data_IF_693685017800
#
_entry.id   IF_693685017800
#
_cell.length_a   1.000
_cell.length_b   1.000
_cell.length_c   1.000
_cell.angle_alpha   90.00
_cell.angle_beta   90.00
_cell.angle_gamma   90.00
#
_symmetry.space_group_name_H-M   'P 1'
#
loop_
_entity.id
_entity.type
_entity.pdbx_description
1 polymer ?
#
# COMPACT_ATOMS: atom_id res chain seq x y z
N UNK A 1 28.60 47.67 20.46
CA UNK A 1 29.31 47.66 21.71
C UNK A 1 29.81 49.06 21.21
N UNK A 2 30.26 49.94 22.04
CA UNK A 2 31.32 51.00 22.33
C UNK A 2 32.40 50.51 23.25
N UNK A 3 34.04 50.22 23.22
CA UNK A 3 35.13 50.69 23.94
C UNK A 3 34.71 52.29 25.35
N UNK A 4 35.51 52.77 26.08
CA UNK A 4 35.93 53.14 26.76
C UNK A 4 36.31 54.68 26.01
N UNK A 5 36.87 54.51 24.45
CA UNK A 5 37.03 55.46 24.26
C UNK A 5 36.21 56.14 22.60
N UNK A 6 35.15 55.27 23.11
CA UNK A 6 33.64 55.59 21.94
C UNK A 6 33.97 55.10 20.52
N UNK A 7 35.26 54.30 20.54
CA UNK A 7 35.76 53.25 19.50
C UNK A 7 33.97 52.16 19.00
N UNK A 8 34.07 51.84 17.73
CA UNK A 8 32.85 51.19 17.52
C UNK A 8 33.63 50.28 16.43
N UNK A 9 33.20 48.42 16.04
CA UNK A 9 33.07 48.00 15.65
C UNK A 9 32.25 47.06 15.55
N UNK A 10 32.30 46.49 14.12
CA UNK A 10 30.63 46.13 13.47
C UNK A 10 31.07 44.72 13.21
N UNK A 11 30.21 43.42 13.22
CA UNK A 11 30.33 42.25 12.80
C UNK A 11 30.26 42.00 11.31
N UNK A 12 30.31 41.52 10.43
CA UNK A 12 30.02 40.51 9.29
C UNK A 12 28.74 40.22 9.76
N UNK A 13 27.47 40.79 8.31
CA UNK A 13 26.12 40.21 8.03
C UNK A 13 26.34 38.73 8.67
N UNK A 14 25.40 38.11 9.04
CA UNK A 14 25.26 36.48 9.20
C UNK A 14 23.76 36.09 8.73
N UNK A 15 23.31 35.24 8.67
CA UNK A 15 21.92 34.90 7.98
C UNK A 15 21.16 33.48 9.36
N UNK A 16 20.34 33.91 9.54
CA UNK A 16 19.51 32.56 10.34
C UNK A 16 18.69 32.26 9.37
N UNK A 17 18.46 30.98 9.67
CA UNK A 17 18.26 30.42 7.62
C UNK A 17 17.80 28.99 8.26
N UNK A 18 16.38 28.48 8.25
CA UNK A 18 15.37 27.24 8.01
C UNK A 18 15.91 26.28 7.37
N UNK A 19 16.72 25.39 8.14
CA UNK A 19 16.65 23.57 7.56
C UNK A 19 15.83 23.16 6.97
N UNK A 20 15.98 22.31 5.89
CA UNK A 20 14.70 21.36 5.65
C UNK A 20 14.72 20.46 7.15
N UNK A 21 13.27 20.26 7.18
CA UNK A 21 12.65 19.25 8.24
C UNK A 21 11.16 18.15 7.71
N UNK A 22 11.37 17.40 7.88
CA UNK A 22 10.31 17.20 8.38
C UNK A 22 9.16 16.92 9.19
N UNK A 23 7.93 17.75 8.88
CA UNK A 23 6.91 17.58 9.89
C UNK A 23 5.75 16.53 9.76
N UNK A 24 5.23 16.21 8.60
CA UNK A 24 4.45 15.19 9.05
C UNK A 24 5.45 13.69 8.26
N UNK A 25 5.60 13.05 9.00
CA UNK A 25 5.77 11.52 7.58
C UNK A 25 5.01 10.81 7.32
N UNK A 26 5.26 10.40 5.87
CA UNK A 26 4.32 9.75 5.27
C UNK A 26 4.06 8.52 6.25
N UNK A 27 2.62 8.16 5.71
CA UNK A 27 1.86 6.74 6.12
C UNK A 27 2.21 5.79 5.21
N UNK A 28 1.98 4.42 5.74
CA UNK A 28 1.83 3.14 4.86
C UNK A 28 0.44 3.16 4.41
N UNK A 29 0.30 3.25 2.52
CA UNK A 29 -0.75 3.74 1.99
C UNK A 29 -1.55 2.14 1.09
N UNK A 30 -2.52 1.91 1.53
CA UNK A 30 -3.14 0.61 0.41
C UNK A 30 -4.10 1.23 -0.39
N UNK A 31 -4.14 0.34 -1.59
CA UNK A 31 -5.21 0.54 -2.91
C UNK A 31 -5.12 0.00 -3.59
N UNK A 32 -6.38 -0.75 -4.05
CA UNK A 32 -6.59 -2.21 -5.08
C UNK A 32 -6.08 -2.22 -6.40
N UNK A 33 -5.98 -3.10 -6.74
CA UNK A 33 -5.73 -3.44 -8.23
C UNK A 33 -6.10 -2.07 -8.86
N UNK A 34 -5.49 -1.70 -9.81
CA UNK A 34 -5.38 -0.45 -11.13
C UNK A 34 -5.46 0.96 -10.43
N UNK A 35 -5.96 1.24 -9.01
CA UNK A 35 -6.47 1.94 -8.57
C UNK A 35 -4.52 2.80 -7.94
N UNK A 36 -4.61 4.22 -8.28
CA UNK A 36 -3.58 5.06 -8.01
C UNK A 36 -3.30 4.68 -6.21
N UNK A 37 -2.54 4.72 -5.83
CA UNK A 37 -1.84 4.93 -4.79
C UNK A 37 -1.18 6.31 -4.57
N UNK A 38 -1.48 7.34 -3.65
CA UNK A 38 -0.73 8.38 -3.17
C UNK A 38 -0.52 8.14 -1.98
N UNK A 39 0.91 9.33 -1.94
CA UNK A 39 1.18 9.84 -0.61
C UNK A 39 1.86 11.18 -0.73
N UNK A 40 2.22 11.79 0.42
CA UNK A 40 2.19 13.38 1.06
C UNK A 40 3.75 13.15 1.70
N UNK A 41 4.24 13.80 1.13
CA UNK A 41 5.08 14.71 2.78
C UNK A 41 5.40 16.15 3.02
N UNK A 42 5.09 16.09 4.05
CA UNK A 42 4.81 17.76 5.03
C UNK A 42 6.34 17.87 5.73
N UNK A 43 6.49 19.31 4.93
CA UNK A 43 8.07 19.53 5.45
C UNK A 43 8.18 20.82 5.37
N UNK A 44 9.05 21.28 6.00
CA UNK A 44 9.13 23.07 6.11
C UNK A 44 11.21 23.09 5.63
N UNK A 45 11.31 24.85 5.67
CA UNK A 45 12.53 24.82 4.80
C UNK A 45 12.41 25.69 3.57
N UNK A 46 13.42 26.05 3.30
CA UNK A 46 13.59 27.19 2.23
C UNK A 46 14.20 27.20 0.88
N UNK A 47 13.32 26.82 -0.03
CA UNK A 47 13.47 26.70 -1.84
C UNK A 47 13.34 25.13 -1.52
N UNK A 48 12.35 24.09 -0.76
CA UNK A 48 12.32 22.55 -1.06
C UNK A 48 12.55 22.16 -2.33
N UNK A 49 13.34 20.98 -2.33
CA UNK A 49 13.33 19.84 -3.34
C UNK A 49 13.39 18.51 -3.12
N UNK A 50 12.50 17.68 -3.56
CA UNK A 50 11.89 16.62 -3.22
C UNK A 50 12.60 15.05 -3.82
N UNK A 51 13.39 14.39 -3.60
CA UNK A 51 13.92 12.98 -4.08
C UNK A 51 13.42 12.22 -3.47
N UNK A 52 12.50 10.77 -4.14
CA UNK A 52 12.15 9.35 -3.73
C UNK A 52 13.17 8.24 -3.97
N UNK A 53 12.58 7.83 -3.28
CA UNK A 53 13.46 6.26 -3.32
C UNK A 53 12.65 5.70 -3.23
N UNK A 54 12.73 4.57 -4.07
CA UNK A 54 11.63 3.01 -3.52
C UNK A 54 12.27 2.26 -4.32
N UNK A 55 11.58 0.91 -3.08
CA UNK A 55 12.62 -0.59 -3.60
C UNK A 55 10.84 -1.81 -3.56
N UNK A 56 10.75 -2.43 -4.95
CA UNK A 56 10.05 -3.27 -4.75
C UNK A 56 10.11 -4.72 -3.70
N UNK A 57 9.00 -5.34 -3.42
CA UNK A 57 9.19 -6.72 -2.79
C UNK A 57 10.43 -7.42 -3.24
N UNK A 58 11.19 -8.10 -2.77
CA UNK A 58 12.19 -9.04 -3.25
C UNK A 58 13.17 -8.21 -3.82
N UNK A 59 13.36 -7.16 -3.72
CA UNK A 59 14.91 -6.08 -4.27
C UNK A 59 15.48 -5.80 -3.15
N UNK A 60 16.88 -5.48 -3.15
CA UNK A 60 17.76 -5.39 -1.96
C UNK A 60 18.20 -3.88 -1.91
N UNK A 61 17.95 -3.40 -3.11
CA UNK A 61 18.69 -1.45 -3.35
C UNK A 61 16.97 -0.80 -3.52
N UNK A 62 17.42 0.53 -3.10
CA UNK A 62 16.34 0.89 -3.47
C UNK A 62 16.69 2.14 -4.68
N UNK A 63 16.10 2.30 -5.61
CA UNK A 63 15.67 3.31 -7.19
C UNK A 63 15.53 4.41 -7.06
N UNK A 64 16.41 5.52 -7.42
CA UNK A 64 15.90 6.65 -7.13
C UNK A 64 14.82 7.01 -8.20
N UNK A 65 13.52 7.79 -7.65
CA UNK A 65 12.45 8.20 -8.97
C UNK A 65 12.58 9.33 -9.41
N UNK A 66 11.82 9.43 -10.86
CA UNK A 66 11.99 10.76 -11.33
C UNK A 66 11.17 11.88 -10.65
N UNK A 67 10.14 11.69 -9.68
CA UNK A 67 9.06 12.39 -9.02
C UNK A 67 10.17 13.60 -8.13
N UNK A 68 9.88 14.89 -8.13
CA UNK A 68 10.09 15.87 -7.73
C UNK A 68 9.55 16.98 -6.67
N UNK A 69 8.48 16.19 -6.58
CA UNK A 69 7.12 17.00 -5.87
C UNK A 69 7.00 16.23 -4.54
N UNK A 70 6.26 17.19 -3.51
CA UNK A 70 6.02 16.63 -2.41
C UNK A 70 4.99 15.31 -2.60
N UNK A 71 4.29 15.63 -3.50
CA UNK A 71 3.74 13.96 -3.68
C UNK A 71 3.77 13.38 -4.24
N UNK A 72 3.85 11.74 -4.32
CA UNK A 72 3.96 10.63 -5.27
C UNK A 72 3.18 9.48 -5.69
N UNK A 73 2.92 9.87 -6.55
CA UNK A 73 1.21 8.64 -6.72
C UNK A 73 2.00 7.50 -8.08
N UNK A 74 0.92 6.64 -7.79
CA UNK A 74 1.38 5.37 -8.82
C UNK A 74 0.62 4.64 -8.88
N UNK A 75 0.07 3.94 -9.81
CA UNK A 75 -0.85 3.07 -10.05
C UNK A 75 -0.19 1.18 -9.55
N UNK A 76 -1.01 0.90 -8.56
CA UNK A 76 -0.85 -0.33 -8.14
C UNK A 76 -1.19 -1.84 -9.54
N UNK A 77 0.18 -2.33 -9.23
CA UNK A 77 -0.37 -3.71 -9.92
C UNK A 77 0.58 -4.52 -9.64
N UNK A 78 0.95 -5.74 -9.80
CA UNK A 78 1.21 -6.96 -9.33
C UNK A 78 2.56 -7.36 -9.27
N UNK A 79 3.66 -6.55 -10.18
CA UNK A 79 4.70 -5.82 -9.86
C UNK A 79 5.06 -4.86 -8.72
N UNK A 80 4.32 -4.04 -8.23
CA UNK A 80 4.34 -3.19 -7.24
C UNK A 80 3.14 -3.70 -6.00
N UNK A 81 2.91 -4.75 -5.54
CA UNK A 81 2.05 -4.66 -4.35
C UNK A 81 2.36 -4.80 -3.41
N UNK A 82 3.72 -4.40 -2.87
CA UNK A 82 4.56 -3.57 -1.59
C UNK A 82 5.72 -3.34 -2.16
N UNK A 83 5.89 -2.31 -2.07
CA UNK A 83 6.58 -1.27 -2.36
C UNK A 83 7.05 -0.09 -1.04
N UNK A 84 8.77 -0.40 -0.69
CA UNK A 84 8.80 0.06 0.45
C UNK A 84 9.19 1.71 0.02
N UNK A 85 9.60 2.84 0.30
CA UNK A 85 9.73 3.62 0.04
C UNK A 85 10.29 4.54 1.19
N UNK A 86 11.30 5.67 0.78
CA UNK A 86 11.14 7.03 1.54
C UNK A 86 11.60 8.21 0.13
N UNK A 87 11.37 9.27 0.90
CA UNK A 87 11.93 10.46 0.76
C UNK A 87 12.99 11.63 1.34
N UNK A 88 14.05 11.88 0.12
CA UNK A 88 14.94 13.30 1.08
C UNK A 88 14.73 14.49 0.26
N UNK A 89 14.42 15.47 1.70
CA UNK A 89 13.88 16.74 1.30
C UNK A 89 15.07 17.14 1.12
N UNK A 90 15.03 18.48 0.63
CA UNK A 90 16.22 19.34 0.08
C UNK A 90 16.43 20.70 0.35
N UNK A 91 16.95 21.41 1.22
CA UNK A 91 16.63 23.10 0.98
C UNK A 91 17.28 23.65 -0.20
N UNK A 92 17.25 25.25 -0.45
CA UNK A 92 17.99 25.68 -1.54
C UNK A 92 19.68 25.60 -0.68
N UNK A 93 19.64 25.59 0.25
CA UNK A 93 21.24 25.63 0.94
C UNK A 93 22.26 24.47 0.96
N UNK A 94 21.69 23.26 0.78
CA UNK A 94 21.41 22.04 0.75
C UNK A 94 21.90 20.92 1.87
N UNK A 95 20.71 21.73 3.18
CA UNK A 95 20.31 20.70 3.77
C UNK A 95 19.41 19.98 3.82
N UNK A 96 19.37 18.73 4.35
CA UNK A 96 18.58 17.28 4.11
C UNK A 96 18.02 17.06 4.87
N UNK A 97 16.44 16.72 5.10
CA UNK A 97 16.03 15.87 5.87
C UNK A 97 15.31 14.48 5.21
N UNK A 98 15.45 13.31 5.41
CA UNK A 98 14.92 11.70 5.29
C UNK A 98 14.17 11.50 6.00
N UNK A 99 12.84 10.86 5.15
CA UNK A 99 11.43 10.47 6.08
C UNK A 99 11.65 8.99 6.63
N UNK A 100 11.84 8.20 6.99
CA UNK A 100 11.31 7.16 7.71
C UNK A 100 10.56 6.29 6.69
N UNK A 101 10.95 4.70 6.23
CA UNK A 101 10.44 4.27 5.15
C UNK A 101 9.20 3.87 6.07
N UNK A 102 8.46 3.76 4.51
CA UNK A 102 6.89 3.63 4.55
C UNK A 102 6.30 2.39 3.15
N UNK A 103 4.77 2.17 2.79
CA UNK A 103 5.05 1.14 2.29
C UNK A 103 3.60 1.41 1.82
N UNK A 104 4.12 1.91 -0.28
CA UNK A 104 2.86 1.51 -0.45
C UNK A 104 2.41 0.14 -0.75
N UNK A 105 1.40 -0.66 -0.79
CA UNK A 105 0.76 -2.10 -0.94
C UNK A 105 -0.73 -1.80 -1.44
N UNK A 106 -0.48 -3.30 -2.06
CA UNK A 106 -1.86 -3.79 -2.67
C UNK A 106 -2.93 -3.99 -1.53
N UNK A 107 -4.26 -3.48 -2.16
CA UNK A 107 -5.43 -3.88 -0.75
C UNK A 107 -5.84 -5.20 -1.27
N UNK A 108 -6.36 -6.18 -0.53
CA UNK A 108 -7.01 -7.32 -1.43
C UNK A 108 -8.27 -6.83 -2.01
N UNK A 109 -8.42 -7.56 -3.21
CA UNK A 109 -9.76 -6.92 -3.73
C UNK A 109 -10.21 -8.27 -4.69
N UNK A 110 -11.36 -8.53 -4.52
CA UNK A 110 -11.87 -9.43 -6.11
C UNK A 110 -12.19 -8.97 -7.05
N UNK A 111 -11.55 -9.41 -7.81
CA UNK A 111 -11.45 -9.35 -9.65
C UNK A 111 -12.71 -9.84 -10.60
N UNK A 112 -12.90 -11.39 -9.71
CA UNK A 112 -13.79 -11.80 -10.60
C UNK A 112 -14.67 -12.14 -9.77
N UNK A 113 -15.89 -12.41 -9.48
CA UNK A 113 -16.74 -12.98 -8.13
C UNK A 113 -16.85 -14.29 -8.79
N UNK A 114 -17.14 -15.46 -8.33
CA UNK A 114 -17.54 -17.07 -8.69
C UNK A 114 -18.94 -16.25 -9.05
N UNK A 115 -18.86 -17.68 -10.04
CA UNK A 115 -20.54 -17.97 -10.45
C UNK A 115 -21.36 -18.90 -10.32
N UNK A 116 -22.49 -18.84 -10.09
CA UNK A 116 -23.84 -20.12 -9.92
C UNK A 116 -23.45 -21.20 -10.91
N UNK A 117 -22.57 -22.30 -10.52
CA UNK A 117 -22.69 -23.46 -11.36
C UNK A 117 -23.26 -24.81 -11.17
N UNK A 118 -24.01 -25.41 -12.31
CA UNK A 118 -24.99 -26.30 -12.60
C UNK A 118 -24.02 -27.39 -12.94
N UNK A 119 -24.49 -28.73 -11.89
CA UNK A 119 -23.70 -29.97 -12.02
C UNK A 119 -24.50 -31.08 -11.86
N UNK A 120 -24.79 -32.01 -12.36
CA UNK A 120 -25.13 -33.38 -12.00
C UNK A 120 -24.74 -33.78 -11.07
N UNK A 121 -25.87 -35.00 -10.40
CA UNK A 121 -25.67 -35.76 -9.37
C UNK A 121 -24.40 -36.74 -9.48
N UNK A 122 -23.55 -36.75 -8.61
CA UNK A 122 -22.34 -37.43 -8.38
C UNK A 122 -21.04 -37.02 -8.52
N UNK A 123 -21.30 -35.79 -9.77
CA UNK A 123 -20.28 -35.00 -9.81
C UNK A 123 -19.99 -34.30 -9.30
N UNK A 124 -18.83 -33.35 -9.17
CA UNK A 124 -18.42 -32.87 -8.50
C UNK A 124 -18.32 -31.29 -9.17
N UNK A 125 -18.90 -30.11 -8.48
CA UNK A 125 -19.11 -28.96 -8.71
C UNK A 125 -18.33 -27.79 -8.69
N UNK A 126 -17.09 -26.74 -9.10
CA UNK A 126 -16.43 -26.14 -8.78
C UNK A 126 -16.71 -24.45 -9.36
N UNK A 127 -16.62 -23.54 -7.75
CA UNK A 127 -16.03 -22.46 -8.11
C UNK A 127 -15.01 -22.02 -7.52
N UNK A 128 -14.55 -20.42 -8.84
CA UNK A 128 -13.58 -20.27 -8.45
C UNK A 128 -13.59 -18.25 -8.24
N UNK A 129 -12.48 -17.62 -7.60
CA UNK A 129 -12.28 -16.51 -6.98
C UNK A 129 -11.77 -15.90 -8.10
N UNK A 130 -11.48 -14.45 -8.21
CA UNK A 130 -9.75 -14.37 -8.74
C UNK A 130 -10.21 -12.88 -8.13
N UNK A 131 -8.69 -12.74 -7.48
CA UNK A 131 -8.54 -11.79 -6.51
C UNK A 131 -7.08 -11.34 -6.67
N UNK A 132 -7.06 -10.08 -6.75
CA UNK A 132 -5.60 -9.18 -6.37
C UNK A 132 -5.67 -9.07 -5.24
N UNK A 133 -3.97 -8.49 -4.48
CA UNK A 133 -3.11 -8.51 -3.41
C UNK A 133 -2.09 -9.02 -3.11
N UNK A 134 -1.47 -8.94 -2.44
CA UNK A 134 -0.27 -9.65 -1.33
C UNK A 134 -0.41 -10.69 -0.54
N UNK A 135 -0.08 -11.86 -1.25
CA UNK A 135 -0.21 -13.07 0.09
C UNK A 135 -1.64 -13.27 0.20
N UNK A 136 -2.44 -13.55 -0.86
CA UNK A 136 -3.91 -13.58 -0.23
C UNK A 136 -3.95 -14.70 0.27
N UNK A 137 -4.97 -14.82 1.48
CA UNK A 137 -5.93 -16.02 1.61
C UNK A 137 -6.82 -15.82 1.60
N UNK A 138 -7.31 -17.40 1.15
CA UNK A 138 -8.68 -17.69 1.19
C UNK A 138 -9.37 -18.58 2.16
N UNK A 139 -10.55 -18.21 2.54
CA UNK A 139 -11.48 -18.90 3.54
C UNK A 139 -12.91 -18.98 2.91
N UNK A 140 -13.50 -20.33 2.69
CA UNK A 140 -14.70 -20.28 2.00
C UNK A 140 -15.72 -20.98 3.07
N UNK A 141 -16.64 -19.93 3.05
CA UNK A 141 -18.20 -20.69 4.09
C UNK A 141 -19.11 -21.19 3.03
N UNK A 142 -19.70 -22.23 3.32
CA UNK A 142 -21.02 -23.04 2.56
C UNK A 142 -22.03 -23.23 3.89
N UNK A 143 -23.61 -22.63 3.02
CA UNK A 143 -24.39 -23.38 3.72
C UNK A 143 -25.39 -24.62 3.35
N UNK A 144 -26.23 -25.64 3.13
CA UNK A 144 -26.42 -26.28 2.59
C UNK A 144 -28.43 -25.98 2.69
N UNK A 145 -28.93 -26.55 1.67
CA UNK A 145 -30.26 -26.37 1.68
C UNK A 145 -31.23 -26.53 3.04
N UNK A 146 -32.10 -25.93 3.72
CA UNK A 146 -32.58 -25.76 4.99
C UNK A 146 -31.59 -25.34 5.84
N UNK A 147 -30.63 -25.26 5.91
CA UNK A 147 -29.64 -25.24 7.24
C UNK A 147 -30.06 -23.49 7.76
N UNK A 148 -29.69 -23.29 8.25
CA UNK A 148 -30.00 -21.75 9.33
C UNK A 148 -28.46 -20.75 8.75
N UNK A 149 -27.34 -21.42 9.22
CA UNK A 149 -26.13 -20.96 9.12
C UNK A 149 -24.93 -21.70 8.53
N UNK A 150 -23.84 -20.38 7.88
CA UNK A 150 -23.11 -21.08 7.13
C UNK A 150 -21.79 -21.24 8.11
N UNK A 151 -21.11 -22.62 7.60
CA UNK A 151 -20.38 -23.17 8.02
C UNK A 151 -18.67 -22.74 7.22
N UNK A 152 -18.00 -22.81 8.03
CA UNK A 152 -16.47 -22.49 7.28
C UNK A 152 -15.99 -24.16 6.76
N UNK A 153 -15.53 -23.93 5.87
CA UNK A 153 -14.68 -25.14 4.71
C UNK A 153 -13.18 -25.06 5.12
N UNK A 154 -12.94 -26.40 5.06
CA UNK A 154 -11.35 -26.64 4.99
C UNK A 154 -10.55 -25.72 3.92
N UNK A 155 -11.36 -25.56 2.70
CA UNK A 155 -10.59 -24.86 1.57
C UNK A 155 -10.60 -23.76 1.85
N UNK A 156 -8.50 -23.37 1.68
CA UNK A 156 -7.80 -22.60 1.47
C UNK A 156 -6.99 -21.85 0.32
N UNK A 157 -7.85 -22.49 -1.06
CA UNK A 157 -7.57 -22.30 -2.29
C UNK A 157 -8.41 -20.84 -2.75
N UNK A 158 -8.36 -20.70 -3.84
CA UNK A 158 -9.33 -19.64 -4.78
C UNK A 158 -10.40 -20.21 -5.04
N UNK A 159 -10.55 -22.04 -5.09
CA UNK A 159 -11.41 -22.49 -6.20
C UNK A 159 -12.06 -23.57 -5.01
N UNK A 160 -13.31 -23.65 -4.98
CA UNK A 160 -13.87 -24.54 -3.49
C UNK A 160 -15.09 -25.68 -4.70
N UNK A 161 -14.43 -26.33 -4.09
CA UNK A 161 -15.19 -27.62 -4.87
C UNK A 161 -16.40 -28.18 -3.75
N UNK A 162 -17.40 -29.08 -4.59
CA UNK A 162 -18.15 -30.26 -3.41
C UNK A 162 -18.98 -31.38 -4.63
N UNK A 163 -18.73 -32.28 -4.42
CA UNK A 163 -19.42 -33.47 -5.01
C UNK A 163 -20.88 -33.01 -4.59
N UNK A 164 -21.43 -32.93 -5.79
CA UNK A 164 -23.37 -32.60 -6.18
C UNK A 164 -24.13 -34.57 -5.30
N UNK A 165 -24.85 -33.69 -4.57
CA UNK A 165 -25.70 -34.82 -3.84
C UNK A 165 -26.72 -34.18 -3.39
N UNK A 166 -27.72 -35.06 -2.83
CA UNK A 166 -28.91 -34.45 -2.13
C UNK A 166 -28.52 -33.76 -0.76
N UNK A 167 -27.85 -33.86 0.38
CA UNK A 167 -27.47 -33.06 1.02
C UNK A 167 -26.83 -31.25 0.43
N UNK A 168 -25.80 -31.49 -1.05
CA UNK A 168 -25.22 -30.25 -0.92
C UNK A 168 -26.25 -29.62 -2.52
N UNK A 169 -27.43 -30.30 -2.80
CA UNK A 169 -28.13 -29.61 -4.13
C UNK A 169 -28.51 -28.27 -3.38
N UNK A 170 -28.57 -27.02 -4.25
CA UNK A 170 -28.56 -25.85 -3.54
C UNK A 170 -27.86 -25.04 -2.82
N UNK A 171 -26.73 -25.66 -2.49
CA UNK A 171 -25.44 -25.21 -1.30
C UNK A 171 -25.52 -23.36 -1.98
N UNK A 172 -25.29 -22.36 -0.81
CA UNK A 172 -24.64 -21.49 -0.66
C UNK A 172 -23.52 -21.14 -0.22
N UNK A 173 -22.51 -20.83 -1.17
CA UNK A 173 -21.43 -20.48 -0.94
C UNK A 173 -20.83 -18.82 -1.56
N UNK A 174 -19.47 -18.60 0.02
CA UNK A 174 -19.11 -17.58 -0.49
C UNK A 174 -17.81 -17.22 0.14
N UNK A 175 -16.69 -16.63 -0.31
CA UNK A 175 -15.14 -16.42 0.19
C UNK A 175 -14.61 -15.52 0.37
N UNK A 176 -14.11 -15.10 1.89
CA UNK A 176 -13.25 -14.56 1.95
C UNK A 176 -12.29 -14.46 1.71
N UNK A 177 -11.51 -13.17 1.09
CA UNK A 177 -10.09 -12.78 0.43
C UNK A 177 -9.67 -11.63 1.71
N UNK A 178 -8.49 -12.29 1.67
CA UNK A 178 -7.34 -11.30 2.97
C UNK A 178 -6.34 -11.27 2.52
#
# INVERSE_FOLDING_TARGET
MKDKYGKTVTTNTVYLRMAASITTQPKTTYAKSGATASVTVKAAGDGLTYTWYFKNAGKTSYTKSSTKTATYSLKMTDTIKDRAMYCVVTDKYGNTAKTDVFYLRMAASITTQPKTTYTKSGSTAKMTVKAAGDSLKYTWYYKNYGASKFTKSSTTTSTYSAKMSSTTKDRQVYCVVK
#
